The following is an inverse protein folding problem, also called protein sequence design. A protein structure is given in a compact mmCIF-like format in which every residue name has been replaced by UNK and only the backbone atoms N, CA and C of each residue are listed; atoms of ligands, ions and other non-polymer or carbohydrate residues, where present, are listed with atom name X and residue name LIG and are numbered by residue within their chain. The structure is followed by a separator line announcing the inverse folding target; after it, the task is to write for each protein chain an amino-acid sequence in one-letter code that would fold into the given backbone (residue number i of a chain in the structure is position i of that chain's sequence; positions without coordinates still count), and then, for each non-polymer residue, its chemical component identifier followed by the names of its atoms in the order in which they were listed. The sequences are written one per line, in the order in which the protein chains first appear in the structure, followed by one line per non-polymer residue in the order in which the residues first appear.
data_IF_006964392139
#
_entry.id   IF_006964392139
#
_cell.length_a   1.000
_cell.length_b   1.000
_cell.length_c   1.000
_cell.angle_alpha   90.00
_cell.angle_beta   90.00
_cell.angle_gamma   90.00
#
_symmetry.space_group_name_H-M   'P 1'
#
loop_
_entity.id
_entity.type
_entity.pdbx_description
1 polymer ?
#
# COMPACT_ATOMS: atom_id res chain seq x y z
N UNK A 1 34.64 -54.39 -24.72
CA UNK A 1 33.35 -53.16 -24.19
C UNK A 1 34.37 -52.10 -24.59
N UNK A 2 33.57 -51.25 -24.97
CA UNK A 2 33.64 -49.78 -24.39
C UNK A 2 32.44 -49.27 -24.93
N UNK A 3 31.54 -48.65 -24.30
CA UNK A 3 30.42 -47.68 -24.70
C UNK A 3 30.60 -46.05 -24.49
N UNK A 4 30.15 -45.42 -25.33
CA UNK A 4 30.12 -44.36 -25.31
C UNK A 4 28.83 -43.56 -24.82
N UNK A 5 28.96 -42.96 -24.02
CA UNK A 5 27.86 -42.04 -23.64
C UNK A 5 27.14 -41.01 -25.07
N UNK A 6 25.93 -41.16 -24.89
CA UNK A 6 25.76 -39.99 -25.61
C UNK A 6 24.70 -39.30 -24.66
N UNK A 7 25.42 -37.61 -24.85
CA UNK A 7 24.89 -36.73 -23.91
C UNK A 7 23.41 -36.34 -24.27
N UNK A 8 22.52 -36.37 -23.47
CA UNK A 8 21.10 -35.57 -24.31
C UNK A 8 20.92 -34.38 -23.57
N UNK A 9 20.76 -32.98 -24.52
CA UNK A 9 20.56 -31.71 -24.07
C UNK A 9 19.56 -31.47 -24.74
N UNK A 10 18.63 -31.75 -22.86
CA UNK A 10 17.16 -31.09 -23.05
C UNK A 10 17.14 -29.50 -23.03
N UNK A 11 16.88 -28.97 -24.37
CA UNK A 11 16.93 -27.26 -24.27
C UNK A 11 15.58 -27.08 -23.48
N UNK A 12 15.26 -26.31 -22.58
CA UNK A 12 14.35 -25.63 -21.78
C UNK A 12 14.05 -24.38 -23.41
N UNK A 13 13.37 -24.67 -23.75
CA UNK A 13 12.77 -23.45 -24.88
C UNK A 13 12.16 -22.33 -24.07
N UNK A 14 12.58 -21.44 -23.32
CA UNK A 14 11.68 -19.97 -22.80
C UNK A 14 10.92 -19.66 -23.97
N UNK A 15 9.85 -19.63 -23.55
CA UNK A 15 9.19 -19.10 -24.35
C UNK A 15 8.51 -18.21 -24.22
N UNK A 16 9.26 -16.88 -24.88
CA UNK A 16 8.58 -15.92 -24.25
C UNK A 16 6.90 -15.68 -23.69
N UNK A 17 6.91 -14.81 -22.78
CA UNK A 17 5.14 -14.36 -22.42
C UNK A 17 5.46 -13.42 -23.31
N UNK A 18 4.65 -13.02 -24.43
CA UNK A 18 3.85 -12.62 -25.23
C UNK A 18 3.12 -11.12 -24.40
N UNK A 19 3.65 -10.54 -23.91
CA UNK A 19 2.42 -9.22 -23.67
C UNK A 19 1.32 -9.15 -25.06
N UNK A 20 0.09 -8.71 -24.07
CA UNK A 20 -1.18 -8.86 -25.09
C UNK A 20 -0.85 -7.66 -25.51
N UNK A 21 -0.93 -7.42 -27.29
CA UNK A 21 -0.40 -6.14 -28.00
C UNK A 21 -1.82 -5.27 -27.87
N UNK A 22 -1.31 -4.10 -27.24
CA UNK A 22 -2.63 -3.33 -27.17
C UNK A 22 -3.45 -2.92 -28.22
N UNK A 23 -4.63 -2.42 -28.41
CA UNK A 23 -5.50 -2.59 -29.10
C UNK A 23 -6.12 -1.12 -29.06
N UNK A 24 -6.65 -0.72 -30.47
CA UNK A 24 -7.56 0.66 -30.15
C UNK A 24 -8.77 0.52 -29.68
N UNK A 25 -9.51 1.37 -29.16
CA UNK A 25 -11.02 1.57 -29.16
C UNK A 25 -11.64 0.75 -30.15
N UNK A 26 -11.59 1.62 -31.11
CA UNK A 26 -12.71 0.80 -32.14
C UNK A 26 -12.45 -0.36 -32.56
N UNK A 27 -10.68 -0.83 -32.50
CA UNK A 27 -11.00 -2.66 -32.54
C UNK A 27 -11.50 -2.77 -31.74
N UNK A 28 -11.55 -2.46 -30.38
CA UNK A 28 -12.20 -3.33 -29.00
C UNK A 28 -13.64 -3.19 -29.32
N UNK A 29 -14.30 -2.35 -29.76
CA UNK A 29 -15.70 -2.24 -30.63
C UNK A 29 -16.20 -3.65 -30.99
N UNK A 30 -15.44 -3.93 -32.20
CA UNK A 30 -15.52 -4.37 -33.29
C UNK A 30 -15.37 -6.15 -32.97
N UNK A 31 -14.38 -6.03 -31.51
CA UNK A 31 -14.36 -7.35 -31.49
C UNK A 31 -15.27 -8.13 -30.46
N UNK A 32 -15.48 -7.92 -29.05
CA UNK A 32 -16.52 -7.82 -28.33
C UNK A 32 -16.70 -9.31 -28.07
N UNK A 33 -15.82 -10.27 -27.99
CA UNK A 33 -15.74 -11.62 -27.89
C UNK A 33 -15.67 -12.39 -27.04
N UNK A 34 -15.74 -11.67 -25.59
CA UNK A 34 -15.40 -11.97 -24.50
C UNK A 34 -13.80 -12.66 -23.98
N UNK A 35 -13.16 -12.23 -24.71
CA UNK A 35 -11.91 -12.16 -24.70
C UNK A 35 -10.87 -11.31 -23.97
N UNK A 36 -10.05 -11.40 -23.27
CA UNK A 36 -9.20 -10.15 -22.73
C UNK A 36 -8.20 -9.32 -23.40
N UNK A 37 -7.94 -8.33 -23.31
CA UNK A 37 -7.08 -7.67 -24.31
C UNK A 37 -6.98 -5.98 -23.55
N UNK A 38 -5.99 -5.46 -24.07
CA UNK A 38 -5.33 -4.20 -23.66
C UNK A 38 -6.30 -2.82 -24.62
N UNK A 39 -6.56 -1.95 -24.18
CA UNK A 39 -7.02 -1.23 -24.80
C UNK A 39 -7.01 0.13 -24.78
N UNK A 40 -6.33 1.09 -25.37
CA UNK A 40 -5.68 2.65 -25.05
C UNK A 40 -6.71 3.49 -25.71
N UNK A 41 -6.86 4.62 -24.90
CA UNK A 41 -8.22 5.51 -25.55
C UNK A 41 -7.87 6.68 -24.71
N UNK A 42 -8.78 7.81 -25.50
CA UNK A 42 -8.35 8.61 -24.39
C UNK A 42 -10.05 8.80 -23.29
N UNK A 43 -10.12 9.01 -22.35
CA UNK A 43 -11.03 9.22 -21.52
C UNK A 43 -12.05 10.51 -21.93
N UNK A 44 -12.91 10.61 -22.14
CA UNK A 44 -14.09 11.05 -23.07
C UNK A 44 -15.30 11.30 -22.41
N UNK A 45 -15.77 10.86 -21.01
CA UNK A 45 -16.91 11.05 -19.91
C UNK A 45 -17.33 9.86 -19.45
N UNK A 46 -18.22 9.89 -18.73
CA UNK A 46 -18.78 8.92 -17.68
C UNK A 46 -19.85 8.24 -18.43
N UNK A 47 -20.07 7.32 -19.06
CA UNK A 47 -21.49 6.25 -19.06
C UNK A 47 -22.36 6.28 -18.01
N UNK A 48 -23.96 6.81 -18.42
CA UNK A 48 -24.75 7.19 -17.24
C UNK A 48 -25.96 5.91 -17.85
N UNK A 49 -26.06 6.09 -18.78
CA UNK A 49 -27.06 4.72 -19.47
C UNK A 49 -26.28 4.22 -20.88
N UNK A 50 -27.14 3.31 -21.61
CA UNK A 50 -26.55 2.83 -23.01
C UNK A 50 -26.16 3.74 -24.28
N UNK A 51 -26.70 4.59 -24.32
CA UNK A 51 -26.50 6.06 -25.09
C UNK A 51 -26.46 7.03 -24.11
N UNK A 52 -26.36 7.35 -22.69
CA UNK A 52 -25.91 8.60 -22.49
C UNK A 52 -24.67 8.94 -21.73
N UNK A 53 -23.63 10.06 -21.89
CA UNK A 53 -22.35 9.60 -21.36
C UNK A 53 -21.92 11.17 -20.80
N UNK A 54 -22.00 11.35 -19.53
CA UNK A 54 -21.81 13.16 -18.90
C UNK A 54 -20.15 12.93 -18.99
N UNK A 55 -20.37 14.15 -19.42
CA UNK A 55 -18.22 15.19 -19.20
C UNK A 55 -18.48 16.22 -17.48
N UNK A 56 -19.48 16.18 -16.99
CA UNK A 56 -19.20 17.15 -15.84
C UNK A 56 -20.17 16.49 -15.30
N UNK A 57 -20.30 17.01 -13.73
CA UNK A 57 -21.24 16.37 -12.50
C UNK A 57 -21.43 14.77 -12.65
N UNK A 58 -20.00 14.19 -12.51
CA UNK A 58 -20.36 12.73 -12.41
C UNK A 58 -20.93 12.10 -11.12
N UNK A 59 -21.62 11.17 -11.24
CA UNK A 59 -22.69 10.70 -10.34
C UNK A 59 -22.04 9.85 -9.61
N UNK A 60 -20.77 9.53 -9.85
CA UNK A 60 -19.76 8.29 -9.00
C UNK A 60 -18.43 7.81 -9.97
N UNK A 61 -17.89 6.76 -9.51
CA UNK A 61 -16.78 6.72 -10.18
C UNK A 61 -16.93 5.07 -10.85
N UNK A 62 -17.95 4.33 -11.12
CA UNK A 62 -18.07 3.39 -11.82
C UNK A 62 -17.97 2.91 -12.76
N UNK A 63 -17.94 4.03 -13.68
CA UNK A 63 -17.42 3.78 -15.21
C UNK A 63 -16.84 4.89 -15.77
N UNK A 64 -16.00 4.51 -16.74
CA UNK A 64 -15.28 5.76 -17.94
C UNK A 64 -15.87 5.34 -19.45
N UNK A 65 -15.83 6.21 -20.64
CA UNK A 65 -15.74 5.77 -21.65
C UNK A 65 -14.35 6.43 -22.86
N UNK A 66 -14.00 5.56 -23.18
CA UNK A 66 -12.58 5.77 -24.05
C UNK A 66 -13.29 5.84 -25.39
N UNK A 67 -12.28 6.78 -26.38
CA UNK A 67 -12.63 6.91 -27.41
C UNK A 67 -11.44 6.80 -28.05
N UNK A 68 -11.21 6.44 -29.30
CA UNK A 68 -9.96 6.97 -29.90
C UNK A 68 -9.18 8.44 -30.16
N UNK A 69 -10.20 9.39 -29.90
CA UNK A 69 -9.83 10.92 -30.06
C UNK A 69 -10.60 11.41 -28.96
N UNK A 70 -9.74 12.36 -28.21
CA UNK A 70 -10.31 13.14 -27.17
C UNK A 70 -11.38 14.36 -27.51
N UNK A 71 -11.55 14.64 -28.26
CA UNK A 71 -12.82 15.10 -28.99
C UNK A 71 -14.12 14.13 -29.24
N UNK A 72 -14.33 12.79 -29.13
CA UNK A 72 -15.65 12.49 -29.85
C UNK A 72 -16.30 12.43 -28.80
N UNK A 73 -17.59 12.74 -29.70
CA UNK A 73 -19.05 13.00 -28.76
C UNK A 73 -19.70 11.88 -29.30
N UNK A 74 -19.87 11.81 -30.54
CA UNK A 74 -20.63 10.04 -30.74
C UNK A 74 -20.72 9.01 -30.13
N UNK A 75 -21.95 8.28 -29.24
CA UNK A 75 -21.15 7.42 -27.87
C UNK A 75 -21.25 6.08 -28.89
N UNK A 76 -21.35 5.56 -29.98
CA UNK A 76 -21.39 4.90 -30.69
C UNK A 76 -20.06 4.42 -31.17
N UNK A 77 -19.03 5.28 -30.83
CA UNK A 77 -17.53 5.46 -31.21
C UNK A 77 -16.59 4.95 -29.79
N UNK A 78 -17.77 4.86 -28.58
CA UNK A 78 -16.74 4.56 -27.32
C UNK A 78 -16.71 3.50 -26.92
N UNK A 79 -15.61 2.97 -25.90
CA UNK A 79 -16.00 1.86 -25.33
C UNK A 79 -16.41 1.98 -23.94
N UNK A 80 -17.79 1.84 -23.36
CA UNK A 80 -17.30 1.77 -21.90
C UNK A 80 -16.81 0.79 -21.16
N UNK A 81 -15.78 1.22 -20.30
CA UNK A 81 -15.21 0.73 -19.28
C UNK A 81 -15.90 0.38 -17.88
N UNK A 82 -15.90 -0.74 -17.31
CA UNK A 82 -16.21 -0.93 -16.13
C UNK A 82 -15.11 -0.61 -14.95
N UNK A 83 -14.84 0.32 -14.21
CA UNK A 83 -14.59 0.58 -13.01
C UNK A 83 -14.23 -0.46 -11.84
N UNK A 84 -13.82 -1.34 -11.43
CA UNK A 84 -13.27 -2.37 -10.31
C UNK A 84 -13.30 -1.03 -9.08
N UNK A 85 -13.75 -1.57 -8.25
CA UNK A 85 -13.74 -1.05 -6.61
C UNK A 85 -12.04 0.11 -6.37
N UNK A 86 -10.96 -0.73 -6.84
CA UNK A 86 -10.05 -0.92 -6.62
C UNK A 86 -9.39 0.30 -7.22
N UNK A 87 -9.94 0.28 -8.61
CA UNK A 87 -9.29 1.32 -9.47
C UNK A 87 -10.00 2.91 -9.54
N UNK A 88 -10.92 2.64 -8.76
CA UNK A 88 -12.24 3.98 -8.35
C UNK A 88 -11.52 4.86 -8.02
N UNK A 89 -10.45 5.05 -7.04
CA UNK A 89 -9.96 6.07 -5.98
C UNK A 89 -9.08 6.94 -7.36
N UNK A 90 -8.52 5.84 -8.49
CA UNK A 90 -7.55 6.82 -9.47
C UNK A 90 -7.97 6.66 -10.58
N UNK A 91 -9.14 6.32 -10.87
CA UNK A 91 -9.66 6.51 -12.17
C UNK A 91 -11.01 6.82 -12.38
N UNK A 92 -11.56 6.36 -11.24
CA UNK A 92 -13.17 7.38 -11.33
C UNK A 92 -13.37 8.70 -11.62
N UNK A 93 -14.25 9.14 -12.65
CA UNK A 93 -14.36 10.85 -12.99
C UNK A 93 -14.54 12.05 -12.08
N UNK A 94 -15.10 11.08 -11.25
CA UNK A 94 -16.23 11.98 -9.48
C UNK A 94 -15.02 12.50 -8.83
N UNK A 95 -14.03 11.40 -8.67
CA UNK A 95 -12.67 11.74 -7.99
C UNK A 95 -11.72 12.32 -8.71
N UNK A 96 -11.82 12.04 -10.07
CA UNK A 96 -10.60 12.50 -10.87
C UNK A 96 -11.13 12.83 -12.32
N UNK A 97 -11.61 14.37 -11.91
CA UNK A 97 -12.55 14.76 -13.21
C UNK A 97 -11.30 15.12 -14.31
N UNK A 98 -9.94 15.49 -13.88
CA UNK A 98 -8.68 16.24 -14.80
C UNK A 98 -7.83 15.01 -15.90
N UNK A 99 -8.98 13.63 -15.51
CA UNK A 99 -8.71 12.57 -16.30
C UNK A 99 -9.18 12.81 -17.62
N UNK A 100 -10.68 13.43 -17.90
CA UNK A 100 -11.12 14.13 -18.85
C UNK A 100 -10.28 14.50 -19.95
N UNK A 101 -10.24 14.06 -21.00
CA UNK A 101 -9.42 13.86 -22.62
C UNK A 101 -8.04 13.55 -22.31
N UNK A 102 -7.58 13.02 -21.83
CA UNK A 102 -6.45 12.28 -21.04
C UNK A 102 -6.27 10.84 -21.79
N UNK A 103 -5.10 10.31 -22.28
CA UNK A 103 -5.13 8.55 -22.71
C UNK A 103 -4.65 8.26 -21.54
N UNK A 104 -5.47 6.97 -21.14
CA UNK A 104 -4.99 5.66 -20.87
C UNK A 104 -5.34 4.11 -21.15
N UNK A 105 -4.82 3.68 -20.77
CA UNK A 105 -4.32 2.40 -21.41
C UNK A 105 -5.83 0.68 -20.19
N UNK A 106 -6.70 0.56 -20.50
CA UNK A 106 -7.20 -0.53 -19.59
C UNK A 106 -6.90 -1.50 -20.11
N UNK A 107 -6.52 -3.17 -19.04
CA UNK A 107 -6.64 -4.17 -19.57
C UNK A 107 -7.90 -5.36 -19.10
N UNK A 108 -8.64 -5.37 -19.39
CA UNK A 108 -10.12 -6.32 -19.02
C UNK A 108 -11.03 -7.27 -20.30
N UNK A 109 -11.86 -7.42 -19.76
CA UNK A 109 -12.62 -8.14 -20.59
C UNK A 109 -13.45 -7.55 -21.82
N UNK A 110 -13.25 -8.07 -22.78
CA UNK A 110 -13.88 -7.30 -23.97
C UNK A 110 -15.69 -7.93 -23.49
N UNK A 111 -16.38 -7.46 -23.13
CA UNK A 111 -17.76 -7.71 -23.23
C UNK A 111 -18.73 -6.63 -22.77
N UNK A 112 -20.59 -6.99 -23.13
CA UNK A 112 -20.90 -5.34 -23.56
C UNK A 112 -21.01 -4.94 -21.60
N UNK A 113 -21.04 -3.56 -21.70
CA UNK A 113 -21.54 -2.88 -20.30
C UNK A 113 -22.63 -1.67 -20.47
N UNK A 114 -23.44 -1.60 -20.07
CA UNK A 114 -24.75 -0.57 -20.40
C UNK A 114 -25.73 -1.17 -21.51
N UNK A 115 -25.09 -2.63 -22.07
CA UNK A 115 -25.85 -2.70 -23.89
C UNK A 115 -25.35 -2.59 -24.50
N UNK A 116 -23.62 -1.81 -24.20
CA UNK A 116 -23.21 -0.92 -25.41
C UNK A 116 -22.00 -2.34 -25.41
N UNK A 117 -21.12 -2.02 -26.35
CA UNK A 117 -19.77 -2.44 -26.04
C UNK A 117 -18.72 -1.85 -25.38
N UNK A 118 -18.00 -2.83 -24.58
CA UNK A 118 -17.54 -2.34 -23.30
C UNK A 118 -16.38 -3.36 -22.69
N UNK A 119 -15.77 -3.17 -21.85
CA UNK A 119 -14.38 -3.80 -21.31
C UNK A 119 -15.04 -3.79 -19.83
N UNK A 120 -15.14 -5.02 -18.97
CA UNK A 120 -15.40 -5.43 -17.90
C UNK A 120 -14.46 -5.98 -17.10
N UNK A 121 -14.68 -6.21 -15.60
CA UNK A 121 -13.67 -7.02 -15.30
C UNK A 121 -12.23 -6.79 -15.22
N UNK A 122 -11.82 -4.90 -15.31
CA UNK A 122 -10.68 -4.52 -15.43
C UNK A 122 -9.50 -4.87 -14.78
N UNK A 123 -8.57 -5.52 -15.15
CA UNK A 123 -7.04 -6.52 -14.19
C UNK A 123 -6.17 -5.05 -14.03
N UNK A 124 -6.06 -3.99 -14.97
CA UNK A 124 -5.13 -3.12 -15.12
C UNK A 124 -5.40 -2.19 -15.20
N UNK A 125 -4.92 -0.53 -15.48
CA UNK A 125 -5.33 0.78 -16.04
C UNK A 125 -3.69 1.53 -16.30
N UNK A 126 -3.61 1.89 -16.82
CA UNK A 126 -2.33 3.08 -16.94
C UNK A 126 -2.76 3.94 -17.93
N UNK A 127 -1.70 5.08 -17.21
CA UNK A 127 -1.74 6.46 -17.76
C UNK A 127 -2.84 7.64 -17.44
N UNK A 128 -2.52 8.67 -18.36
CA UNK A 128 -3.62 9.80 -17.95
C UNK A 128 -3.38 10.52 -16.41
N UNK A 129 -2.65 10.09 -15.92
CA UNK A 129 -2.08 10.60 -14.31
C UNK A 129 -2.51 10.16 -13.25
N UNK A 130 -3.49 9.24 -13.31
CA UNK A 130 -3.84 8.08 -12.79
C UNK A 130 -2.94 7.05 -12.24
N UNK A 131 -2.85 6.86 -10.60
CA UNK A 131 -1.53 6.03 -10.40
C UNK A 131 -2.40 5.14 -10.94
N UNK A 132 -1.12 4.21 -11.60
CA UNK A 132 -1.29 2.98 -12.49
C UNK A 132 -1.38 1.47 -11.62
N UNK A 133 -1.77 1.77 -10.05
CA UNK A 133 -1.44 0.40 -9.16
C UNK A 133 -3.08 0.48 -8.63
N UNK A 134 -3.69 -0.52 -8.52
CA UNK A 134 -5.08 -0.79 -8.14
C UNK A 134 -4.07 -0.36 -6.19
N UNK A 135 -4.64 0.20 -5.70
CA UNK A 135 -4.28 -0.03 -4.06
C UNK A 135 -4.15 -1.23 -3.82
N UNK A 136 -3.52 -2.08 -3.76
CA UNK A 136 -3.63 -3.09 -3.43
C UNK A 136 -3.64 -4.53 -3.82
N UNK A 137 -2.49 -4.67 -5.46
CA UNK A 137 -2.33 -5.54 -5.81
C UNK A 137 -0.87 -5.23 -7.11
N UNK A 138 0.21 -5.40 -6.15
CA UNK A 138 1.46 -5.23 -6.92
C UNK A 138 1.97 -6.10 -8.00
N UNK A 139 1.27 -6.29 -8.66
CA UNK A 139 1.70 -7.51 -9.57
C UNK A 139 2.34 -8.83 -9.45
N UNK A 140 3.45 -8.93 -9.77
CA UNK A 140 4.72 -10.45 -9.30
C UNK A 140 5.11 -9.93 -8.23
N UNK A 141 5.20 -8.68 -7.85
CA UNK A 141 6.25 -8.35 -6.56
C UNK A 141 6.05 -9.56 -5.33
N UNK A 142 5.10 -9.99 -5.16
CA UNK A 142 5.07 -11.06 -4.29
C UNK A 142 4.71 -12.81 -4.43
N UNK A 143 5.25 -12.56 -6.20
CA UNK A 143 5.00 -14.18 -6.65
C UNK A 143 6.22 -14.98 -5.97
N UNK A 144 7.39 -14.24 -5.21
CA UNK A 144 7.83 -15.48 -4.38
C UNK A 144 7.76 -15.91 -3.21
N UNK A 145 6.28 -15.33 -2.67
CA UNK A 145 5.58 -15.45 -1.17
C UNK A 145 4.38 -15.92 -1.42
N UNK A 146 3.92 -16.49 -2.57
CA UNK A 146 2.63 -16.90 -3.00
C UNK A 146 2.22 -18.39 -2.35
N UNK A 147 1.45 -18.78 -1.88
CA UNK A 147 1.44 -20.29 -1.37
C UNK A 147 2.37 -20.59 -0.61
N UNK A 148 3.15 -20.04 0.43
CA UNK A 148 4.46 -20.49 1.64
C UNK A 148 3.54 -20.05 2.69
N UNK A 149 3.44 -20.77 3.84
CA UNK A 149 3.11 -20.10 5.25
C UNK A 149 4.42 -20.42 6.37
N UNK A 150 4.37 -19.77 7.42
CA UNK A 150 5.35 -19.82 8.70
C UNK A 150 6.53 -19.57 8.32
N UNK A 151 7.88 -20.08 8.73
CA UNK A 151 8.97 -19.66 8.53
C UNK A 151 9.29 -19.35 6.77
N UNK A 152 8.89 -20.30 5.98
CA UNK A 152 8.90 -19.65 4.56
C UNK A 152 8.53 -18.97 3.95
N UNK A 153 7.12 -18.41 4.28
CA UNK A 153 6.77 -17.71 4.29
C UNK A 153 7.13 -15.68 4.41
N UNK A 154 7.86 -16.18 6.10
CA UNK A 154 8.62 -15.30 6.41
C UNK A 154 9.93 -14.18 5.94
N UNK A 155 10.54 -16.05 5.10
CA UNK A 155 11.42 -15.56 4.69
C UNK A 155 11.49 -14.90 3.00
N UNK A 156 10.60 -15.36 2.46
CA UNK A 156 10.30 -14.63 1.37
C UNK A 156 10.20 -13.42 1.26
N UNK A 157 9.21 -13.18 1.97
CA UNK A 157 9.14 -11.49 2.27
C UNK A 157 10.61 -10.85 2.88
N UNK A 158 11.05 -11.29 3.59
CA UNK A 158 12.24 -10.78 4.09
C UNK A 158 12.61 -10.24 2.88
N UNK A 159 13.49 -11.56 1.86
CA UNK A 159 13.82 -11.16 0.91
C UNK A 159 13.05 -10.20 0.03
N UNK A 160 11.97 -10.09 -0.25
CA UNK A 160 11.19 -9.18 -1.23
C UNK A 160 11.22 -8.20 -0.87
N UNK A 161 10.88 -7.70 0.55
CA UNK A 161 11.10 -6.26 0.95
C UNK A 161 13.00 -5.79 1.49
N UNK A 162 13.10 -6.18 1.46
CA UNK A 162 14.75 -6.36 1.96
C UNK A 162 15.35 -5.47 0.87
N UNK A 163 15.32 -5.30 -0.21
CA UNK A 163 15.75 -4.33 -0.93
C UNK A 163 15.08 -2.94 -1.49
N UNK A 164 15.33 -1.99 -0.70
CA UNK A 164 14.66 -0.87 -0.39
C UNK A 164 15.82 0.31 -1.34
N UNK A 165 15.12 1.25 -1.48
CA UNK A 165 16.14 2.55 -0.87
C UNK A 165 15.84 2.89 0.18
N UNK A 166 17.46 3.55 0.74
CA UNK A 166 17.50 4.01 2.18
C UNK A 166 17.73 5.25 2.27
N UNK A 167 16.48 6.05 3.09
CA UNK A 167 16.80 7.52 3.45
C UNK A 167 17.41 7.62 4.24
N UNK A 168 18.61 9.00 4.20
CA UNK A 168 18.98 9.49 5.69
C UNK A 168 17.97 10.17 6.46
N UNK A 169 18.52 10.41 7.97
CA UNK A 169 17.38 10.68 8.71
C UNK A 169 16.84 12.36 8.72
N UNK A 170 17.50 12.78 8.16
CA UNK A 170 16.68 14.36 7.84
C UNK A 170 15.84 14.01 6.55
N UNK A 171 16.36 13.44 5.41
CA UNK A 171 14.96 13.02 4.78
C UNK A 171 13.83 12.63 5.04
N UNK A 172 13.60 11.39 6.21
CA UNK A 172 12.36 11.36 6.72
C UNK A 172 11.63 12.78 6.64
N UNK A 173 11.85 13.51 7.31
CA UNK A 173 10.80 14.71 7.67
C UNK A 173 10.30 15.21 6.42
N UNK A 174 11.16 15.14 5.02
CA UNK A 174 10.42 15.43 3.49
C UNK A 174 9.56 14.37 3.41
N UNK A 175 9.89 13.41 3.51
CA UNK A 175 9.03 12.27 3.22
C UNK A 175 7.82 11.36 4.37
N UNK A 176 8.05 12.18 5.83
CA UNK A 176 6.65 12.31 6.40
C UNK A 176 5.34 13.08 6.33
N UNK A 177 6.12 14.57 5.88
CA UNK A 177 5.28 15.39 5.19
C UNK A 177 4.57 15.11 4.23
N UNK A 178 4.90 14.04 3.10
CA UNK A 178 3.92 13.15 1.63
C UNK A 178 3.47 12.04 2.38
N UNK A 179 3.90 11.66 3.11
CA UNK A 179 3.04 9.43 3.50
C UNK A 179 2.21 10.00 4.76
N UNK A 180 2.13 10.95 5.68
CA UNK A 180 1.05 11.08 6.20
C UNK A 180 0.48 12.51 6.03
N UNK A 181 -0.03 12.80 5.03
CA UNK A 181 -0.27 13.93 4.51
C UNK A 181 -2.12 13.92 4.80
N UNK A 182 -2.41 15.09 5.37
CA UNK A 182 -3.90 15.23 5.65
C UNK A 182 -5.11 15.19 4.56
N UNK A 183 -5.80 13.74 4.20
CA UNK A 183 -6.38 14.36 2.84
C UNK A 183 -7.75 15.77 2.75
N UNK A 184 -7.51 15.76 3.87
CA UNK A 184 -8.53 17.04 3.97
C UNK A 184 -8.00 18.17 4.14
N UNK A 185 -6.70 18.18 3.99
CA UNK A 185 -5.40 19.62 4.25
C UNK A 185 -4.35 19.52 3.91
N UNK A 186 -4.02 19.77 2.83
CA UNK A 186 -2.61 19.41 2.12
C UNK A 186 -0.94 20.44 3.17
N UNK A 187 -1.82 21.18 4.01
CA UNK A 187 -0.51 21.83 4.99
C UNK A 187 -0.39 21.07 5.97
N UNK A 188 -1.33 19.73 6.06
CA UNK A 188 -0.97 19.17 7.57
C UNK A 188 -0.24 17.58 7.47
N UNK A 189 -0.06 17.06 8.47
CA UNK A 189 -0.34 15.68 8.25
C UNK A 189 -0.78 15.17 9.53
N UNK A 190 -1.13 13.82 9.35
CA UNK A 190 -1.95 13.58 10.57
C UNK A 190 -0.94 12.23 11.77
N UNK A 191 -1.16 12.49 13.02
CA UNK A 191 -0.53 11.91 13.57
C UNK A 191 -0.52 10.71 13.89
N UNK A 192 0.15 9.93 14.35
CA UNK A 192 -0.49 8.26 14.23
C UNK A 192 -1.05 8.19 15.60
N UNK A 193 -0.56 8.23 17.07
CA UNK A 193 -1.38 7.82 18.22
C UNK A 193 -2.37 8.61 18.30
N UNK A 194 -2.91 9.77 18.81
CA UNK A 194 -3.58 11.15 18.82
C UNK A 194 -4.56 11.14 17.39
N UNK A 195 -4.22 11.40 16.30
CA UNK A 195 -4.92 10.97 15.24
C UNK A 195 -5.32 12.75 15.22
N UNK A 196 -4.71 13.60 15.39
CA UNK A 196 -4.68 15.13 15.36
C UNK A 196 -4.10 15.07 13.65
N UNK A 197 -4.18 16.43 13.61
CA UNK A 197 -4.25 16.72 12.01
C UNK A 197 -3.33 18.36 12.32
N UNK A 198 -2.25 18.13 12.22
CA UNK A 198 -1.01 19.55 12.32
C UNK A 198 -0.46 19.76 11.48
N UNK A 199 0.18 20.62 11.27
CA UNK A 199 0.33 21.75 10.19
C UNK A 199 2.34 20.68 10.34
N UNK A 200 2.51 20.50 8.59
CA UNK A 200 3.91 20.45 8.27
C UNK A 200 4.68 21.04 8.90
N UNK A 201 4.48 22.45 9.07
CA UNK A 201 5.93 23.66 9.44
C UNK A 201 5.63 23.54 10.99
N UNK A 202 4.92 23.20 11.78
CA UNK A 202 5.11 22.76 13.31
C UNK A 202 5.87 21.51 13.37
N UNK A 203 6.38 20.81 13.07
CA UNK A 203 7.86 19.77 13.14
C UNK A 203 9.02 20.54 14.23
N UNK A 204 9.32 19.62 15.22
CA UNK A 204 9.93 20.25 16.31
C UNK A 204 10.38 19.50 17.44
N UNK A 205 9.93 19.82 18.51
CA UNK A 205 10.49 19.09 19.83
C UNK A 205 10.27 19.94 20.98
N UNK A 206 9.67 21.14 20.36
CA UNK A 206 8.66 21.75 21.99
C UNK A 206 7.24 21.17 21.74
N UNK A 207 6.79 20.85 23.01
CA UNK A 207 5.17 21.01 23.21
C UNK A 207 4.36 21.74 22.52
N UNK A 208 3.67 20.44 22.01
CA UNK A 208 2.37 20.23 20.87
C UNK A 208 3.03 20.74 19.57
N UNK A 209 4.49 20.46 19.24
CA UNK A 209 5.02 20.06 17.93
C UNK A 209 4.79 18.43 17.74
N UNK A 210 4.94 18.32 16.45
CA UNK A 210 5.25 17.32 16.51
C UNK A 210 6.78 16.40 15.58
N UNK A 211 7.05 15.56 16.05
CA UNK A 211 8.08 14.86 15.63
C UNK A 211 8.03 13.73 15.29
N UNK A 212 9.70 12.48 14.58
CA UNK A 212 9.75 11.34 14.29
C UNK A 212 9.37 10.45 15.42
N UNK A 213 7.79 9.63 15.52
CA UNK A 213 7.67 8.35 16.22
C UNK A 213 8.46 6.99 15.58
N UNK A 214 9.33 6.91 16.39
CA UNK A 214 9.83 5.64 15.95
C UNK A 214 8.41 3.98 16.72
N UNK A 215 7.96 3.74 16.02
CA UNK A 215 6.67 2.70 16.14
C UNK A 215 7.22 1.16 16.82
N UNK A 216 8.39 1.20 16.39
CA UNK A 216 9.48 -0.26 16.68
C UNK A 216 10.34 0.86 17.30
N UNK A 217 9.95 1.27 19.18
CA UNK A 217 11.05 2.21 19.53
C UNK A 217 12.29 1.53 19.58
N UNK A 218 13.39 2.02 19.90
CA UNK A 218 14.69 1.91 18.87
C UNK A 218 15.82 0.98 19.93
N UNK A 219 15.41 1.61 21.12
CA UNK A 219 15.96 0.80 22.48
C UNK A 219 15.97 -0.67 22.19
N UNK A 220 14.55 -1.23 21.67
CA UNK A 220 14.64 -2.40 21.17
C UNK A 220 15.39 -3.26 20.15
N UNK A 221 16.63 -3.13 20.32
CA UNK A 221 17.46 -3.61 19.15
C UNK A 221 18.81 -2.19 19.10
N UNK A 222 18.97 -0.91 19.72
CA UNK A 222 19.71 -0.38 19.75
C UNK A 222 20.28 0.41 18.52
N UNK A 223 19.45 0.82 17.35
CA UNK A 223 19.74 0.55 16.04
C UNK A 223 19.74 2.28 16.01
N UNK A 224 19.60 3.33 16.79
CA UNK A 224 19.70 4.56 16.91
C UNK A 224 18.78 5.11 15.79
N UNK A 225 19.20 6.16 15.19
CA UNK A 225 18.45 7.17 13.75
C UNK A 225 19.60 6.77 12.77
N UNK A 226 20.43 5.40 12.49
CA UNK A 226 21.50 5.23 11.74
C UNK A 226 20.64 4.51 10.32
N UNK A 227 21.19 4.90 8.99
CA UNK A 227 20.44 4.56 8.04
C UNK A 227 19.99 2.65 8.20
N UNK A 228 18.63 2.44 7.96
CA UNK A 228 17.85 1.05 7.91
C UNK A 228 16.96 1.26 8.61
N UNK A 229 16.61 0.42 10.00
CA UNK A 229 15.61 0.55 10.67
C UNK A 229 15.41 2.12 11.33
N UNK A 230 16.26 2.41 11.49
CA UNK A 230 16.46 3.91 12.36
C UNK A 230 15.37 4.91 11.30
N UNK A 231 15.71 4.91 10.13
CA UNK A 231 15.34 5.66 8.92
C UNK A 231 13.98 5.23 8.01
N UNK A 232 13.79 3.86 8.39
CA UNK A 232 12.67 3.30 7.39
C UNK A 232 10.96 3.83 7.65
N UNK A 233 10.10 4.30 6.66
CA UNK A 233 9.67 5.16 6.66
C UNK A 233 7.92 4.26 6.62
N UNK A 234 8.23 2.85 6.64
CA UNK A 234 7.20 2.24 7.12
C UNK A 234 6.73 2.37 8.40
N UNK A 235 7.81 2.64 9.52
CA UNK A 235 7.14 2.74 10.42
C UNK A 235 7.31 3.78 11.59
N UNK A 236 7.98 4.93 11.10
CA UNK A 236 8.25 6.25 11.29
C UNK A 236 7.26 6.97 10.81
N UNK A 237 6.56 7.78 11.99
CA UNK A 237 5.53 8.37 11.88
C UNK A 237 5.22 10.00 12.22
N UNK A 238 4.82 10.36 12.13
CA UNK A 238 4.61 11.92 12.95
C UNK A 238 3.99 11.79 14.16
N UNK A 239 4.28 12.32 15.27
CA UNK A 239 3.12 12.19 16.19
C UNK A 239 3.83 13.52 17.08
N UNK A 240 2.40 14.18 18.11
CA UNK A 240 2.93 14.73 19.18
C UNK A 240 3.93 14.75 20.45
N UNK A 241 5.14 15.36 20.56
CA UNK A 241 5.99 15.06 21.12
C UNK A 241 5.87 14.64 22.40
N UNK A 242 4.66 15.04 23.00
CA UNK A 242 4.53 15.07 24.62
C UNK A 242 3.97 13.53 24.41
N UNK A 243 2.88 12.99 23.15
CA UNK A 243 2.02 11.29 23.50
C UNK A 243 3.25 10.57 23.01
N UNK A 244 4.22 10.96 21.62
CA UNK A 244 5.42 10.24 21.72
C UNK A 244 6.65 10.01 22.69
N UNK A 245 7.06 11.28 23.97
CA UNK A 245 7.38 10.89 25.11
C UNK A 245 6.75 9.90 26.16
N UNK A 246 5.17 10.11 25.93
CA UNK A 246 4.78 9.59 27.10
C UNK A 246 4.79 8.06 26.75
N UNK A 247 4.64 7.43 25.32
CA UNK A 247 4.89 5.55 24.77
C UNK A 247 6.06 5.95 25.02
N UNK A 248 6.87 6.66 25.12
CA UNK A 248 8.87 6.02 25.23
C UNK A 248 8.97 5.03 24.71
N UNK A 249 9.29 4.01 25.41
CA UNK A 249 10.16 2.80 24.83
C UNK A 249 9.07 1.54 25.48
N UNK A 250 7.58 2.02 25.36
CA UNK A 250 6.65 0.60 25.81
C UNK A 250 6.53 -0.16 24.96
N UNK A 251 6.47 -1.50 25.20
CA UNK A 251 5.87 -2.22 24.39
C UNK A 251 4.34 -2.25 24.07
N UNK A 252 3.86 -2.68 23.24
CA UNK A 252 2.26 -2.69 22.99
C UNK A 252 1.72 -3.66 23.39
N UNK A 253 0.53 -3.58 24.14
CA UNK A 253 -0.46 -4.08 24.90
C UNK A 253 -1.71 -3.29 25.01
N UNK A 254 -2.66 -3.95 26.39
CA UNK A 254 -3.78 -2.79 26.32
C UNK A 254 -3.91 -1.53 26.91
N UNK A 255 -2.11 -0.78 27.51
CA UNK A 255 -2.18 -0.11 28.92
C UNK A 255 -2.62 -0.32 29.86
N UNK A 256 -2.75 1.17 30.36
CA UNK A 256 -3.81 1.23 31.66
C UNK A 256 -4.83 2.69 31.46
N UNK A 257 -4.00 3.33 32.01
CA UNK A 257 -4.64 4.71 32.19
C UNK A 257 -4.49 5.72 31.20
N UNK A 258 -5.40 6.73 31.07
CA UNK A 258 -5.38 7.37 29.53
C UNK A 258 -4.26 8.27 29.49
N UNK A 259 -3.47 8.61 28.13
CA UNK A 259 -2.37 9.30 28.19
C UNK A 259 -2.86 10.77 27.45
N UNK A 260 -2.38 12.04 27.87
CA UNK A 260 -2.76 13.61 27.84
C UNK A 260 -2.29 13.33 26.21
N UNK A 261 -3.40 14.83 25.53
CA UNK A 261 -3.32 14.35 24.03
C UNK A 261 -3.66 14.07 23.24
N UNK A 262 -3.85 12.46 24.00
CA UNK A 262 -3.90 11.74 22.93
C UNK A 262 -5.69 10.62 23.17
N UNK A 263 -6.97 11.15 22.88
CA UNK A 263 -7.87 10.64 23.38
C UNK A 263 -7.93 9.52 22.64
N UNK A 264 -8.31 7.92 23.65
CA UNK A 264 -8.66 7.16 23.50
C UNK A 264 -7.07 6.21 23.60
N UNK A 265 -6.03 6.65 23.48
CA UNK A 265 -4.63 6.21 23.69
C UNK A 265 -4.59 5.60 25.57
N UNK A 266 -3.77 4.63 25.41
CA UNK A 266 -3.65 4.32 27.66
C UNK A 266 -2.11 3.66 27.01
N UNK A 267 -1.53 4.00 28.56
CA UNK A 267 -0.63 3.59 28.65
C UNK A 267 -0.65 3.18 30.39
N UNK A 268 0.73 1.72 30.58
CA UNK A 268 1.07 2.07 32.27
C UNK A 268 2.39 1.71 31.98
N UNK A 269 2.61 0.75 33.23
CA UNK A 269 4.66 0.70 33.37
C UNK A 269 5.37 0.07 32.73
N UNK A 270 4.61 -0.61 31.65
CA UNK A 270 5.39 -1.39 30.58
C UNK A 270 4.57 -1.10 29.35
N UNK A 271 3.27 -0.72 29.16
CA UNK A 271 2.59 -0.83 27.94
C UNK A 271 1.61 0.06 27.15
N UNK A 272 2.08 0.53 26.39
CA UNK A 272 1.14 1.35 25.60
C UNK A 272 0.18 0.93 24.35
N UNK A 273 -1.30 1.75 24.36
CA UNK A 273 -2.21 0.98 23.32
C UNK A 273 -2.43 2.07 22.85
N UNK A 274 -2.88 2.37 21.45
CA UNK A 274 -2.79 3.91 20.48
C UNK A 274 -4.75 3.45 20.48
N UNK A 275 -5.19 4.32 20.32
CA UNK A 275 -6.26 4.64 19.99
C UNK A 275 -6.90 3.50 18.71
N UNK A 276 -8.35 3.17 18.78
CA UNK A 276 -8.60 1.72 17.86
C UNK A 276 -8.29 1.97 16.79
N UNK A 277 -8.85 3.14 16.13
CA UNK A 277 -8.29 3.46 14.77
C UNK A 277 -6.61 3.67 14.35
N UNK A 278 -6.09 3.32 14.86
CA UNK A 278 -4.35 3.30 15.02
C UNK A 278 -3.99 2.15 15.10
N UNK A 279 -4.33 1.10 15.84
CA UNK A 279 -4.09 -0.23 16.43
C UNK A 279 -3.75 -1.16 14.98
N UNK A 280 -4.55 -1.14 13.91
CA UNK A 280 -3.99 -1.86 12.69
C UNK A 280 -2.97 -1.56 12.77
N UNK A 281 -2.66 -0.37 11.84
CA UNK A 281 -1.65 0.67 11.24
C UNK A 281 -0.44 -0.03 12.59
N UNK A 282 -0.34 0.30 13.52
CA UNK A 282 0.71 -0.34 14.73
C UNK A 282 1.15 -1.97 15.03
N UNK A 283 -0.20 -2.33 14.13
CA UNK A 283 0.16 -3.80 14.60
C UNK A 283 1.36 -4.42 13.06
N UNK A 284 0.84 -3.98 11.81
CA UNK A 284 1.33 -3.88 11.04
C UNK A 284 2.75 -3.30 10.44
N UNK A 285 2.66 -2.35 11.56
CA UNK A 285 4.71 -1.60 11.05
C UNK A 285 5.42 -2.38 12.24
N UNK A 286 4.70 -3.09 13.07
CA UNK A 286 5.63 -4.07 14.06
C UNK A 286 5.64 -5.49 13.50
N UNK A 287 4.92 -6.03 12.56
CA UNK A 287 4.73 -7.24 11.83
C UNK A 287 6.04 -6.92 10.96
N UNK A 288 5.74 -5.83 9.71
CA UNK A 288 6.71 -5.22 8.75
C UNK A 288 8.49 -5.41 9.30
N UNK A 289 8.25 -4.58 10.58
CA UNK A 289 9.80 -4.75 11.14
C UNK A 289 10.27 -6.18 11.58
N UNK A 290 9.45 -6.76 11.79
CA UNK A 290 9.96 -8.26 12.15
C UNK A 290 10.47 -9.12 11.19
N UNK A 291 10.11 -8.65 9.81
CA UNK A 291 10.31 -9.69 8.80
C UNK A 291 11.59 -8.80 7.98
N UNK A 292 11.26 -7.35 7.75
CA UNK A 292 12.50 -6.51 7.06
C UNK A 292 14.05 -6.52 7.99
N UNK A 293 13.56 -6.59 9.02
CA UNK A 293 14.65 -6.87 9.92
C UNK A 293 14.90 -7.82 10.72
N UNK A 294 15.44 -9.04 10.37
CA UNK A 294 15.36 -10.64 10.60
C UNK A 294 17.01 -10.63 10.98
N UNK A 295 17.76 -9.35 11.28
CA UNK A 295 19.47 -9.84 11.31
C UNK A 295 20.28 -9.95 9.89
N UNK A 296 21.42 -9.89 9.99
CA UNK A 296 22.04 -10.19 8.93
C UNK A 296 22.55 -9.26 8.07
N UNK A 297 22.02 -7.96 8.04
CA UNK A 297 22.10 -6.70 7.42
C UNK A 297 23.26 -5.34 8.12
N UNK A 298 23.48 -5.75 9.17
CA UNK A 298 24.16 -5.12 10.48
C UNK A 298 23.25 -4.60 11.48
N UNK A 299 22.55 -4.97 11.48
CA UNK A 299 21.10 -4.58 12.64
C UNK A 299 20.42 -6.32 13.52
N UNK A 300 20.48 -5.97 14.57
CA UNK A 300 19.74 -7.28 15.46
C UNK A 300 18.51 -7.50 14.50
N UNK A 301 18.53 -9.00 15.27
CA UNK A 301 17.36 -9.33 14.65
C UNK A 301 15.96 -9.31 15.53
N UNK A 302 15.14 -8.18 15.17
CA UNK A 302 13.67 -7.67 15.37
C UNK A 302 12.81 -8.65 15.33
N UNK A 303 12.27 -8.67 16.68
CA UNK A 303 11.30 -10.28 16.35
C UNK A 303 10.11 -9.80 16.95
N UNK A 304 8.90 -10.40 16.98
CA UNK A 304 7.74 -10.20 17.75
C UNK A 304 7.83 -11.46 18.86
N UNK A 305 7.09 -10.90 20.27
CA UNK A 305 6.79 -12.21 21.19
C UNK A 305 5.44 -12.30 22.12
N UNK A 306 5.40 -12.74 22.96
CA UNK A 306 4.11 -12.70 23.35
C UNK A 306 4.21 -12.03 24.99
N UNK A 307 5.12 -11.09 24.95
CA UNK A 307 5.54 -10.19 25.87
C UNK A 307 5.09 -9.18 26.03
N UNK A 308 5.57 -8.48 27.26
CA UNK A 308 5.94 -6.92 27.47
C UNK A 308 6.80 -7.03 28.64
N UNK A 309 7.73 -5.38 29.01
CA UNK A 309 8.77 -5.49 29.53
C UNK A 309 9.84 -6.00 29.14
N UNK A 310 10.27 -6.10 27.69
CA UNK A 310 11.66 -6.87 26.90
C UNK A 310 12.43 -6.04 27.36
N UNK A 311 12.89 -4.93 27.76
CA UNK A 311 13.55 -4.01 28.12
C UNK A 311 14.40 -3.42 26.87
N UNK A 312 15.96 -3.83 26.65
CA UNK A 312 16.51 -3.61 25.50
C UNK A 312 16.58 -4.38 24.30
N UNK A 313 15.77 -5.95 24.94
CA UNK A 313 16.25 -6.81 23.90
C UNK A 313 15.10 -6.52 22.54
N UNK A 314 15.82 -7.09 21.33
CA UNK A 314 15.22 -6.96 20.18
C UNK A 314 13.79 -7.22 19.97
N UNK A 315 12.66 -7.01 20.62
CA UNK A 315 11.52 -7.54 20.81
C UNK A 315 10.92 -6.42 21.38
N UNK A 316 9.60 -6.57 20.50
CA UNK A 316 8.58 -5.50 21.28
C UNK A 316 6.51 -6.15 20.77
N UNK A 317 6.28 -5.73 21.75
CA UNK A 317 5.11 -5.61 21.93
C UNK A 317 4.02 -7.15 21.97
N UNK A 318 3.09 -7.31 22.70
CA UNK A 318 2.43 -8.58 22.76
C UNK A 318 1.69 -9.35 21.58
N UNK A 319 2.09 -10.38 21.02
CA UNK A 319 1.90 -11.03 19.66
C UNK A 319 0.30 -11.38 19.60
N UNK A 320 -0.28 -11.80 21.01
CA UNK A 320 -1.53 -12.23 20.45
C UNK A 320 -2.16 -10.97 20.77
N UNK A 321 -2.10 -9.74 21.07
CA UNK A 321 -2.63 -8.27 21.26
C UNK A 321 -2.38 -8.00 19.69
N UNK A 322 -1.70 -7.85 19.23
CA UNK A 322 -0.77 -7.26 17.92
C UNK A 322 -1.60 -7.67 16.66
N UNK A 323 -2.00 -9.35 17.07
CA UNK A 323 -2.78 -10.01 16.04
C UNK A 323 -4.37 -9.53 16.23
N UNK A 324 -4.77 -9.66 17.52
CA UNK A 324 -6.21 -9.04 17.55
C UNK A 324 -6.50 -7.65 17.07
N UNK A 325 -5.15 -6.82 17.17
CA UNK A 325 -5.09 -5.59 16.76
C UNK A 325 -5.94 -5.28 14.79
N UNK A 326 -4.68 -5.69 14.27
CA UNK A 326 -4.31 -5.91 12.95
C UNK A 326 -5.47 -6.61 12.31
N UNK A 327 -6.40 -7.66 13.23
CA UNK A 327 -7.39 -8.70 12.64
C UNK A 327 -9.13 -7.37 12.97
N UNK A 328 -8.83 -6.84 14.34
CA UNK A 328 -10.22 -5.33 14.51
C UNK A 328 -10.00 -4.51 13.64
N UNK A 329 -8.67 -3.74 13.20
CA UNK A 329 -8.40 -2.87 12.41
C UNK A 329 -7.70 -2.97 11.32
N UNK A 330 -8.80 -3.14 9.80
CA UNK A 330 -8.46 -3.66 8.53
C UNK A 330 -7.42 -2.75 7.96
N UNK A 331 -6.92 -2.87 7.03
CA UNK A 331 -6.02 -1.54 6.28
C UNK A 331 -7.05 -0.94 5.54
N UNK A 332 -6.99 0.38 5.80
CA UNK A 332 -8.39 1.44 5.49
C UNK A 332 -7.14 2.11 4.01
N UNK A 333 -7.78 3.54 3.82
CA UNK A 333 -7.51 3.78 2.46
C UNK A 333 -6.28 4.93 2.57
N UNK A 334 -6.08 5.34 3.86
CA UNK A 334 -4.92 6.30 4.47
C UNK A 334 -3.77 5.56 4.45
N UNK A 335 -3.52 4.48 5.02
CA UNK A 335 -2.59 3.23 4.97
C UNK A 335 -1.96 3.07 3.64
N UNK A 336 -3.36 2.32 3.23
CA UNK A 336 -2.75 1.90 1.86
C UNK A 336 -2.16 2.75 0.83
N UNK A 337 -2.49 4.30 1.23
CA UNK A 337 -2.07 5.13 0.27
C UNK A 337 -0.42 5.55 0.81
N UNK A 338 -0.40 5.64 1.82
CA UNK A 338 1.01 5.57 2.44
C UNK A 338 1.61 4.43 2.21
N UNK A 339 0.92 3.08 1.94
CA UNK A 339 2.50 2.27 1.43
C UNK A 339 2.73 2.35 -0.45
N UNK A 340 1.57 2.70 -0.89
CA UNK A 340 1.97 3.64 -2.11
C UNK A 340 2.76 4.73 -2.81
N UNK A 341 3.13 5.66 -1.65
CA UNK A 341 3.77 6.92 -1.35
C UNK A 341 4.90 5.91 -1.31
N UNK A 342 5.31 5.32 -0.38
CA UNK A 342 6.80 5.15 0.28
C UNK A 342 7.16 3.97 -0.81
N UNK A 343 6.29 2.99 -1.53
CA UNK A 343 6.64 2.71 -2.39
C UNK A 343 7.43 3.43 -3.73
N UNK A 344 6.75 4.10 -3.76
CA UNK A 344 6.60 4.87 -6.05
C UNK A 344 7.63 6.12 -5.31
N UNK A 345 7.61 5.95 -4.17
CA UNK A 345 8.55 8.04 -4.06
C UNK A 345 9.89 7.77 -3.55
N UNK A 346 9.84 6.77 -2.24
CA UNK A 346 10.55 7.18 -1.32
C UNK A 346 11.72 5.86 -1.26
N UNK A 347 11.10 4.59 -0.64
CA UNK A 347 11.94 3.46 -0.23
C UNK A 347 11.41 2.49 -1.00
N UNK A 348 10.69 1.98 -2.33
CA UNK A 348 10.53 1.50 -3.16
C UNK A 348 10.50 -0.14 -2.87
N UNK A 349 9.78 -0.78 -1.81
CA UNK A 349 9.61 -1.46 -1.24
C UNK A 349 8.00 -1.35 -0.98
N UNK A 350 7.70 -2.39 0.11
CA UNK A 350 6.29 -2.19 0.19
C UNK A 350 5.66 -2.82 1.65
N UNK A 351 5.07 -2.33 2.35
CA UNK A 351 4.63 -3.25 4.42
C UNK A 351 4.12 -4.34 3.07
N UNK A 352 4.17 -5.49 3.54
CA UNK A 352 2.80 -6.92 2.78
C UNK A 352 1.83 -6.98 4.01
N UNK A 353 1.30 -6.74 5.28
CA UNK A 353 0.88 -6.61 5.75
C UNK A 353 -0.07 -5.74 5.71
N UNK A 354 0.41 -4.64 5.15
CA UNK A 354 -1.00 -3.50 4.27
C UNK A 354 -1.84 -4.14 3.30
N UNK A 355 -0.52 -4.86 2.20
CA UNK A 355 -1.67 -5.53 1.35
C UNK A 355 -2.32 -6.47 1.38
N UNK A 356 -1.81 -7.43 2.67
CA UNK A 356 -1.79 -8.99 2.85
C UNK A 356 -1.84 -9.32 3.91
N UNK A 357 -2.69 -8.50 4.31
CA UNK A 357 -3.06 -8.36 6.10
C UNK A 357 -3.24 -10.23 6.49
N UNK A 358 -4.03 -11.00 5.60
CA UNK A 358 -3.80 -12.56 6.07
C UNK A 358 -2.53 -12.75 6.41
N UNK A 359 -1.27 -12.55 6.06
CA UNK A 359 0.00 -13.49 6.00
C UNK A 359 0.01 -13.17 7.53
N UNK A 360 -0.24 -12.20 8.23
CA UNK A 360 0.17 -12.36 9.81
C UNK A 360 -0.40 -13.45 10.15
N UNK A 361 -1.63 -13.99 10.32
CA UNK A 361 -2.18 -15.26 10.48
C UNK A 361 -1.59 -16.58 10.11
N UNK A 362 -0.62 -16.23 8.78
CA UNK A 362 0.26 -17.42 8.17
C UNK A 362 1.32 -17.44 8.08
N UNK A 363 2.38 -16.55 9.12
CA UNK A 363 3.13 -16.27 9.81
C UNK A 363 3.39 -16.98 10.96
N UNK A 364 2.26 -16.37 11.94
CA UNK A 364 2.03 -16.60 13.00
C UNK A 364 0.76 -17.15 13.49
N UNK A 365 0.48 -18.73 13.10
CA UNK A 365 -0.77 -19.14 13.54
C UNK A 365 -1.10 -19.32 15.22
N UNK A 366 -2.14 -19.40 15.21
CA UNK A 366 -2.30 -19.34 16.83
C UNK A 366 -2.01 -20.58 17.85
#
# INVERSE_FOLDING_TARGET
MLVTAVLALLGFGITPSNAATTITVATAIGRQDNSTASVSGYVVGQPTATSTVVRSNFPNDFALALADSATQTSTSAMLYVQIPAAFRASYGLQSNPSLLGKQITVTGTLAAYFSHPGLKNATAFSGGGGTTDPPGDPGDYYAGAEGKTGAALKAALHTIISNQTKLTYDQVWDALEVTDQDPNNSNNVIEIYSGRSIAKSSEGGGVDDWNREHVWAKSHGDFGTATGPGTDVHHLRPEDVSVNSARGNLDFDNGGTAVAQCSGCTADSDSFAPRAAARGDVARMIFYMAVRYEGGDGFPNLEVNNSVGNGTAPYIGKLSVLKAWAAADPPDAFEKNRNEVIYSQFQHNRNPFIDHPEWISSIWPN
#
